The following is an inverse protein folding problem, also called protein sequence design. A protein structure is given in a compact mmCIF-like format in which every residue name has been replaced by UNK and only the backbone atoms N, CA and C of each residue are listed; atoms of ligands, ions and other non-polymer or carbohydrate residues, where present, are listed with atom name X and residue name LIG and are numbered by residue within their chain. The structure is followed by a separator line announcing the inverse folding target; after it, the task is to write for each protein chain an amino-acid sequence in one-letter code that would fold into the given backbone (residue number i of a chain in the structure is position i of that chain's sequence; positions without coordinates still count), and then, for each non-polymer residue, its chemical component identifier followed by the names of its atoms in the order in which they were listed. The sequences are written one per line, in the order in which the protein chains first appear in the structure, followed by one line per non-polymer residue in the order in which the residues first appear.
data_IF_859424248660
#
_entry.id   IF_859424248660
#
_cell.length_a   1.000
_cell.length_b   1.000
_cell.length_c   1.000
_cell.angle_alpha   90.00
_cell.angle_beta   90.00
_cell.angle_gamma   90.00
#
_symmetry.space_group_name_H-M   'P 1'
#
loop_
_entity.id
_entity.type
_entity.pdbx_description
1 polymer ?
#
# COMPACT_ATOMS: atom_id res chain seq x y z
N UNK A 1 84.85 19.68 -28.39
CA UNK A 1 84.75 18.48 -29.35
C UNK A 1 83.53 17.68 -29.08
N UNK A 2 82.41 17.69 -30.37
CA UNK A 2 81.29 16.43 -30.21
C UNK A 2 79.76 17.07 -29.07
N UNK A 3 78.91 17.42 -30.00
CA UNK A 3 78.04 17.19 -30.62
C UNK A 3 77.39 15.54 -30.56
N UNK A 4 76.21 15.25 -30.09
CA UNK A 4 75.04 15.18 -31.36
C UNK A 4 74.09 14.01 -29.97
N UNK A 5 72.83 15.07 -30.99
CA UNK A 5 71.22 14.37 -31.21
C UNK A 5 70.41 14.66 -29.67
N UNK A 6 69.64 15.06 -29.35
CA UNK A 6 68.60 15.32 -30.90
C UNK A 6 67.29 14.38 -30.45
N UNK A 7 66.41 14.87 -29.84
CA UNK A 7 64.80 14.30 -29.70
C UNK A 7 64.40 14.33 -28.92
N UNK A 8 63.45 15.84 -29.38
CA UNK A 8 61.84 16.59 -28.88
C UNK A 8 61.01 15.35 -28.84
N UNK A 9 60.68 14.89 -27.78
CA UNK A 9 59.35 14.09 -27.27
C UNK A 9 58.32 14.90 -26.62
N UNK A 10 57.85 16.06 -26.81
CA UNK A 10 56.68 16.71 -26.27
C UNK A 10 55.40 15.55 -26.21
N UNK A 11 55.27 14.56 -25.04
CA UNK A 11 54.60 13.94 -24.50
C UNK A 11 53.40 14.88 -24.18
N UNK A 12 52.46 15.34 -25.07
CA UNK A 12 51.67 16.24 -24.45
C UNK A 12 50.18 15.04 -23.61
N UNK A 13 50.66 14.97 -22.83
CA UNK A 13 49.36 14.85 -21.36
C UNK A 13 48.51 15.47 -22.37
N UNK A 14 47.50 14.63 -22.93
CA UNK A 14 45.94 15.35 -23.10
C UNK A 14 45.42 15.05 -21.84
N UNK A 15 45.26 16.42 -21.45
CA UNK A 15 44.46 16.44 -20.25
C UNK A 15 43.06 16.33 -20.85
N UNK A 16 42.38 15.47 -20.67
CA UNK A 16 41.20 15.17 -20.87
C UNK A 16 40.14 15.96 -19.91
N UNK A 17 39.80 17.28 -20.05
CA UNK A 17 38.80 17.98 -19.56
C UNK A 17 37.43 17.33 -20.25
N UNK A 18 36.67 16.60 -19.00
CA UNK A 18 35.59 16.10 -18.94
C UNK A 18 34.69 17.39 -18.90
N UNK A 19 34.50 18.31 -20.08
CA UNK A 19 33.58 19.21 -20.04
C UNK A 19 32.25 18.79 -19.55
N UNK A 20 31.40 19.16 -18.32
CA UNK A 20 30.08 19.37 -17.90
C UNK A 20 29.77 19.68 -19.24
N UNK A 21 28.80 18.81 -20.49
CA UNK A 21 28.51 19.11 -21.35
C UNK A 21 27.05 20.03 -20.57
N UNK A 22 26.83 21.51 -21.26
CA UNK A 22 25.54 22.09 -20.38
C UNK A 22 24.76 21.46 -21.57
N UNK A 23 23.48 21.38 -21.06
CA UNK A 23 22.21 20.59 -21.72
C UNK A 23 21.81 21.05 -22.80
N UNK A 24 22.26 21.35 -24.12
CA UNK A 24 21.80 22.48 -25.24
C UNK A 24 21.78 21.61 -26.44
N UNK A 25 21.36 20.41 -26.45
CA UNK A 25 20.71 19.64 -27.63
C UNK A 25 19.33 19.42 -27.56
N UNK A 26 18.64 19.24 -28.64
CA UNK A 26 17.14 19.19 -28.93
C UNK A 26 16.60 17.86 -28.24
N UNK A 27 15.67 18.05 -27.62
CA UNK A 27 14.86 16.53 -27.22
C UNK A 27 15.33 15.49 -28.19
N UNK A 28 15.48 14.28 -28.04
CA UNK A 28 16.04 13.56 -29.33
C UNK A 28 14.45 12.94 -29.18
N UNK A 29 13.65 12.49 -30.16
CA UNK A 29 13.06 12.05 -30.21
C UNK A 29 12.68 10.47 -30.89
N UNK A 30 14.22 10.18 -31.67
CA UNK A 30 14.63 9.69 -32.45
C UNK A 30 14.58 7.48 -31.55
N UNK A 31 13.71 7.15 -32.04
CA UNK A 31 13.41 5.50 -31.54
C UNK A 31 14.02 4.47 -32.31
N UNK A 32 15.65 4.78 -31.70
CA UNK A 32 16.68 3.28 -32.58
C UNK A 32 16.51 2.45 -31.06
N UNK A 33 16.08 0.94 -31.60
CA UNK A 33 15.82 -0.04 -30.52
C UNK A 33 17.38 -0.50 -30.42
N UNK A 34 18.61 0.27 -29.72
CA UNK A 34 19.87 -0.69 -29.15
C UNK A 34 19.25 -1.47 -28.26
N UNK A 35 20.21 -2.11 -28.10
CA UNK A 35 20.28 -3.46 -26.83
C UNK A 35 20.28 -2.72 -25.13
N UNK A 36 21.22 -1.50 -25.37
CA UNK A 36 21.69 -0.38 -24.12
C UNK A 36 20.25 0.31 -23.70
N UNK A 37 19.56 0.91 -24.74
CA UNK A 37 18.22 1.56 -24.55
C UNK A 37 17.04 0.46 -23.97
N UNK A 38 17.05 -0.70 -24.04
CA UNK A 38 16.20 -1.64 -23.52
C UNK A 38 16.61 -2.46 -22.17
N UNK A 39 17.71 -2.06 -21.60
CA UNK A 39 18.66 -2.34 -20.65
C UNK A 39 18.31 -1.06 -19.50
N UNK A 40 18.15 -0.06 -20.48
CA UNK A 40 17.74 1.53 -19.08
C UNK A 40 16.03 1.39 -19.61
N UNK A 41 15.37 1.38 -20.43
CA UNK A 41 14.09 0.92 -20.58
C UNK A 41 13.19 -0.04 -18.86
N UNK A 42 14.15 -0.92 -19.16
CA UNK A 42 13.78 -2.32 -18.33
C UNK A 42 14.32 -1.60 -16.34
N UNK A 43 15.57 -0.95 -16.63
CA UNK A 43 16.00 -0.24 -15.16
C UNK A 43 15.11 0.59 -14.75
N UNK A 44 14.47 1.05 -15.43
CA UNK A 44 14.00 2.51 -15.39
C UNK A 44 12.43 1.85 -14.94
N UNK A 45 11.71 1.19 -15.91
CA UNK A 45 10.34 0.12 -15.69
C UNK A 45 10.35 -0.67 -14.45
N UNK A 46 11.12 -1.27 -14.08
CA UNK A 46 11.17 -2.12 -12.49
C UNK A 46 11.29 -1.48 -11.93
N UNK A 47 12.12 -0.19 -11.73
CA UNK A 47 11.99 1.01 -10.75
C UNK A 47 10.90 1.66 -11.10
N UNK A 48 10.04 2.28 -11.79
CA UNK A 48 8.98 2.97 -11.21
C UNK A 48 7.78 1.53 -10.97
N UNK A 49 8.20 0.69 -10.96
CA UNK A 49 7.05 -0.46 -10.95
C UNK A 49 7.17 -0.68 -9.22
N UNK A 50 8.22 -0.67 -8.54
CA UNK A 50 8.49 -1.06 -7.33
C UNK A 50 8.60 0.39 -6.51
N UNK A 51 9.23 1.68 -7.33
CA UNK A 51 8.85 2.78 -6.56
C UNK A 51 6.68 3.43 -6.20
N UNK A 52 6.48 2.63 -7.38
CA UNK A 52 5.02 3.15 -7.62
C UNK A 52 3.94 2.07 -6.72
N UNK A 53 4.67 0.87 -6.09
CA UNK A 53 3.81 0.10 -5.09
C UNK A 53 3.27 0.64 -4.14
N UNK A 54 4.10 1.18 -3.46
CA UNK A 54 4.17 1.95 -2.50
C UNK A 54 3.29 3.00 -2.40
N UNK A 55 3.38 4.29 -3.81
CA UNK A 55 2.53 4.89 -3.95
C UNK A 55 0.82 4.34 -3.65
N UNK A 56 0.90 3.39 -4.50
CA UNK A 56 -0.40 2.59 -4.76
C UNK A 56 -0.93 2.39 -3.11
N UNK A 57 -0.25 1.87 -2.39
CA UNK A 57 -0.50 1.65 -1.08
C UNK A 57 -1.29 2.82 -0.37
N UNK A 58 -0.69 4.10 0.04
CA UNK A 58 -0.82 5.05 0.17
C UNK A 58 -2.07 5.69 -0.39
N UNK A 59 -2.06 5.90 -1.21
CA UNK A 59 -3.22 6.37 -2.01
C UNK A 59 -4.57 5.10 -1.88
N UNK A 60 -4.46 4.01 -1.24
CA UNK A 60 -5.62 3.27 -0.61
C UNK A 60 -5.63 3.41 0.76
N UNK A 61 -4.49 3.90 1.44
CA UNK A 61 -4.98 4.37 2.87
C UNK A 61 -5.29 5.89 3.02
N UNK A 62 -5.28 6.44 1.88
CA UNK A 62 -5.80 7.64 2.07
C UNK A 62 -7.43 7.76 1.67
N UNK A 63 -7.68 7.06 0.42
CA UNK A 63 -9.24 6.56 -0.10
C UNK A 63 -9.92 6.17 0.87
N UNK A 64 -9.10 5.18 1.96
CA UNK A 64 -9.89 4.51 2.30
C UNK A 64 -10.60 5.66 3.52
N UNK A 65 -10.61 6.26 3.75
CA UNK A 65 -10.86 7.58 4.71
C UNK A 65 -12.38 8.08 4.07
N UNK A 66 -12.56 8.11 3.23
CA UNK A 66 -13.76 8.58 2.45
C UNK A 66 -14.85 7.80 2.83
N UNK A 67 -16.09 8.05 2.39
CA UNK A 67 -17.11 7.08 2.35
C UNK A 67 -17.57 5.97 0.86
N UNK A 68 -17.53 5.21 1.46
CA UNK A 68 -17.21 3.66 0.82
C UNK A 68 -17.71 4.24 -1.23
N UNK A 69 -18.75 4.74 -1.12
CA UNK A 69 -18.86 5.18 -3.09
C UNK A 69 -17.98 6.11 -3.56
N UNK A 70 -17.28 6.80 -2.64
CA UNK A 70 -16.26 7.58 -2.85
C UNK A 70 -14.64 7.13 -3.33
N UNK A 71 -14.53 5.99 -2.61
CA UNK A 71 -13.12 5.61 -1.97
C UNK A 71 -12.96 5.05 -3.82
N UNK A 72 -13.52 4.41 -4.58
CA UNK A 72 -12.75 3.72 -5.98
C UNK A 72 -12.37 4.98 -6.72
N UNK A 73 -13.46 6.25 -6.59
CA UNK A 73 -13.50 7.23 -7.45
C UNK A 73 -12.20 8.39 -7.09
N UNK A 74 -12.05 8.30 -5.90
CA UNK A 74 -11.10 9.11 -4.80
C UNK A 74 -9.10 8.12 -5.67
N UNK A 75 -9.38 6.99 -5.33
CA UNK A 75 -8.14 6.06 -5.65
C UNK A 75 -8.01 6.27 -7.49
N UNK A 76 -8.52 6.22 -8.50
CA UNK A 76 -8.97 5.93 -9.92
C UNK A 76 -8.69 7.34 -9.83
N UNK A 77 -8.99 8.62 -9.58
CA UNK A 77 -9.08 10.14 -9.96
C UNK A 77 -7.88 10.71 -9.28
N UNK A 78 -7.22 10.09 -8.23
CA UNK A 78 -5.95 10.57 -7.54
C UNK A 78 -4.56 9.68 -8.18
N UNK A 79 -4.61 8.74 -8.55
CA UNK A 79 -3.89 7.81 -9.37
C UNK A 79 -3.60 8.67 -11.12
N UNK A 80 -5.03 8.96 -11.44
CA UNK A 80 -5.12 9.24 -13.12
C UNK A 80 -4.30 10.95 -12.99
N UNK A 81 -4.60 11.80 -11.78
CA UNK A 81 -4.15 13.20 -11.81
C UNK A 81 -2.22 12.77 -11.18
N UNK A 82 -1.91 11.98 -10.20
CA UNK A 82 -0.99 11.60 -10.50
C UNK A 82 0.06 11.70 -11.80
N UNK A 83 -0.41 10.30 -12.26
CA UNK A 83 0.33 10.23 -13.80
C UNK A 83 0.35 11.66 -14.19
N UNK A 84 -0.56 12.20 -14.75
CA UNK A 84 -0.62 13.42 -15.33
C UNK A 84 0.52 14.24 -15.03
N UNK A 85 0.53 14.65 -13.42
CA UNK A 85 1.28 15.36 -13.64
C UNK A 85 2.94 14.90 -13.06
N UNK A 86 3.15 13.52 -13.21
CA UNK A 86 4.66 12.41 -13.36
C UNK A 86 4.71 13.24 -14.80
N UNK A 87 3.97 12.86 -16.20
CA UNK A 87 3.91 13.23 -16.99
C UNK A 87 4.63 14.84 -17.50
N UNK A 88 4.07 15.34 -16.80
CA UNK A 88 3.81 17.31 -16.53
C UNK A 88 5.62 17.23 -16.48
N UNK A 89 5.99 16.78 -14.77
CA UNK A 89 7.24 16.40 -14.57
C UNK A 89 8.14 16.10 -15.51
N UNK A 90 8.07 14.80 -16.33
CA UNK A 90 8.96 14.99 -17.49
C UNK A 90 9.29 15.57 -18.17
N UNK A 91 8.28 16.32 -18.61
CA UNK A 91 8.70 17.21 -19.92
C UNK A 91 9.17 18.27 -19.88
N UNK A 92 8.96 18.83 -18.26
CA UNK A 92 9.80 19.90 -17.58
C UNK A 92 10.78 19.77 -17.02
N UNK A 93 11.48 18.15 -17.59
CA UNK A 93 12.97 17.80 -17.33
C UNK A 93 13.75 18.75 -16.88
N UNK A 94 14.11 19.62 -18.37
CA UNK A 94 15.71 20.17 -18.76
C UNK A 94 15.26 21.50 -17.46
N UNK A 95 14.02 21.91 -17.10
CA UNK A 95 14.11 22.78 -15.57
C UNK A 95 13.93 22.06 -14.76
N UNK A 96 13.47 20.93 -14.59
CA UNK A 96 14.01 20.20 -13.15
C UNK A 96 15.36 20.52 -12.81
N UNK A 97 16.37 19.50 -13.89
CA UNK A 97 17.88 19.48 -13.79
C UNK A 97 18.07 20.92 -12.73
N UNK A 98 17.68 22.03 -13.34
CA UNK A 98 18.42 23.43 -12.75
C UNK A 98 17.90 23.59 -11.44
N UNK A 99 16.97 22.82 -10.71
CA UNK A 99 16.55 23.03 -9.69
C UNK A 99 17.55 22.53 -8.29
N UNK A 100 18.64 21.33 -8.85
CA UNK A 100 19.54 20.84 -8.43
C UNK A 100 21.00 21.98 -8.15
N UNK A 101 20.65 23.23 -8.54
CA UNK A 101 21.75 24.27 -8.39
C UNK A 101 21.49 25.01 -6.96
N UNK A 102 22.89 25.51 -6.19
CA UNK A 102 22.49 25.73 -5.20
C UNK A 102 22.44 27.37 -5.04
N UNK A 103 20.82 27.78 -4.46
CA UNK A 103 20.43 29.07 -4.26
C UNK A 103 20.56 29.90 -3.22
N UNK A 104 21.12 29.40 -2.13
CA UNK A 104 21.39 30.10 -1.06
C UNK A 104 22.67 29.00 0.04
N UNK A 105 23.54 29.30 0.71
CA UNK A 105 24.45 28.44 1.41
C UNK A 105 24.27 29.18 2.93
N UNK A 106 24.22 28.12 3.78
CA UNK A 106 24.54 28.09 5.64
C UNK A 106 25.37 27.34 5.73
N UNK A 107 26.15 28.37 6.10
CA UNK A 107 27.80 27.95 6.64
C UNK A 107 28.26 27.53 5.28
N UNK A 108 28.70 26.00 5.82
CA UNK A 108 29.36 25.49 4.23
C UNK A 108 28.72 24.74 3.32
N UNK A 109 27.30 24.58 3.47
CA UNK A 109 26.10 23.77 3.12
C UNK A 109 25.53 24.49 2.50
N UNK A 110 25.30 24.37 0.71
CA UNK A 110 24.51 24.75 -0.15
C UNK A 110 23.06 24.04 -0.32
N UNK A 111 22.26 24.70 -0.82
CA UNK A 111 20.83 24.58 -0.42
C UNK A 111 20.50 25.04 -1.95
N UNK A 112 19.32 23.53 -2.66
CA UNK A 112 19.07 23.65 -3.88
C UNK A 112 17.63 23.67 -3.52
N UNK A 113 16.66 24.38 -4.48
CA UNK A 113 15.24 24.34 -4.69
C UNK A 113 14.86 22.38 -4.79
N UNK A 114 15.68 21.51 -5.03
CA UNK A 114 15.24 20.00 -4.89
C UNK A 114 15.60 19.88 -3.07
N UNK A 115 16.63 20.09 -2.48
CA UNK A 115 16.67 20.11 -1.19
C UNK A 115 15.61 21.04 -0.18
N UNK A 116 15.47 21.85 -0.70
CA UNK A 116 13.85 22.57 0.24
C UNK A 116 12.72 21.74 -0.13
N UNK A 117 12.10 21.37 -1.12
CA UNK A 117 11.17 20.49 -1.58
C UNK A 117 11.87 19.38 -0.83
N UNK A 118 12.44 18.34 -0.66
CA UNK A 118 12.64 17.17 0.06
C UNK A 118 12.71 17.36 1.03
N UNK A 119 12.86 18.31 2.27
CA UNK A 119 13.20 18.65 2.99
C UNK A 119 11.65 18.90 3.92
N UNK A 120 11.04 19.69 2.82
CA UNK A 120 9.36 20.08 2.75
C UNK A 120 9.07 18.86 3.11
N UNK A 121 8.69 18.17 1.85
CA UNK A 121 7.61 17.30 1.51
C UNK A 121 7.88 15.54 2.91
N UNK A 122 9.57 15.59 3.04
CA UNK A 122 9.91 14.68 4.17
C UNK A 122 9.46 14.84 5.23
N UNK A 123 9.24 16.22 5.76
CA UNK A 123 8.22 16.39 7.24
C UNK A 123 7.33 16.75 6.64
N UNK A 124 6.52 16.55 5.92
CA UNK A 124 5.09 16.66 5.43
C UNK A 124 4.72 14.67 5.36
N UNK A 125 5.71 14.11 4.98
CA UNK A 125 5.42 12.37 4.92
C UNK A 125 5.36 12.21 6.63
N UNK A 126 6.76 12.57 7.59
CA UNK A 126 6.74 12.12 8.92
C UNK A 126 5.84 12.43 9.39
N UNK A 127 4.93 13.78 9.61
CA UNK A 127 3.95 14.06 10.43
C UNK A 127 2.33 13.52 9.76
N UNK A 128 2.38 12.92 8.24
CA UNK A 128 1.28 12.32 8.14
C UNK A 128 1.35 10.86 8.58
N UNK A 129 2.30 10.38 8.37
CA UNK A 129 2.77 8.88 9.11
C UNK A 129 2.57 8.48 10.39
N UNK A 130 3.00 9.99 11.40
CA UNK A 130 2.61 9.85 13.19
C UNK A 130 1.51 10.10 13.06
N UNK A 131 0.59 11.04 12.49
CA UNK A 131 -0.49 11.47 12.99
C UNK A 131 -1.73 9.82 12.78
N UNK A 132 -1.39 9.62 11.53
CA UNK A 132 -1.95 7.97 10.75
C UNK A 132 -1.58 6.88 11.83
N UNK A 133 -0.73 6.68 12.23
CA UNK A 133 -0.21 5.97 13.25
C UNK A 133 -0.92 6.13 14.47
N UNK A 134 -0.91 7.08 15.30
CA UNK A 134 -1.31 7.74 16.56
C UNK A 134 -3.16 7.07 16.42
N UNK A 135 -3.86 7.61 14.94
CA UNK A 135 -5.09 7.79 14.96
C UNK A 135 -5.56 6.02 15.18
N UNK A 136 -4.53 5.15 14.48
CA UNK A 136 -4.87 3.64 14.20
C UNK A 136 -4.62 3.41 15.86
N UNK A 137 -3.99 3.68 16.69
CA UNK A 137 -3.08 3.26 17.79
C UNK A 137 -4.32 3.33 19.13
N UNK A 138 -4.90 5.08 19.05
CA UNK A 138 -5.21 5.55 19.62
C UNK A 138 -6.82 5.10 19.17
N UNK A 139 -7.50 5.53 18.35
CA UNK A 139 -8.80 5.55 17.31
C UNK A 139 -9.71 4.66 18.36
N UNK A 140 -9.66 3.70 19.02
CA UNK A 140 -10.53 2.35 19.67
C UNK A 140 -11.39 3.24 20.65
N UNK A 141 -10.61 4.41 21.37
CA UNK A 141 -11.14 4.66 22.46
C UNK A 141 -12.25 5.36 22.19
N UNK A 142 -11.64 6.73 21.39
CA UNK A 142 -12.94 7.64 20.89
C UNK A 142 -14.03 7.86 20.15
N UNK A 143 -14.97 6.40 19.90
CA UNK A 143 -16.04 6.23 19.27
C UNK A 143 -17.22 6.62 20.35
N UNK A 144 -16.82 7.20 21.48
CA UNK A 144 -17.59 7.78 22.44
C UNK A 144 -17.78 9.62 23.02
N UNK A 145 -16.71 10.28 22.03
CA UNK A 145 -16.94 11.74 22.11
C UNK A 145 -17.26 12.35 20.67
N UNK A 146 -18.45 12.91 21.24
CA UNK A 146 -18.86 14.02 20.05
C UNK A 146 -18.34 15.44 20.24
N UNK A 147 -17.27 15.30 19.79
CA UNK A 147 -16.22 16.48 19.59
C UNK A 147 -15.97 16.63 17.82
N UNK A 148 -15.92 17.27 17.64
CA UNK A 148 -16.28 17.79 15.43
C UNK A 148 -14.69 17.10 15.14
N UNK A 149 -14.31 16.37 14.68
CA UNK A 149 -13.71 15.61 13.60
C UNK A 149 -14.46 16.63 12.31
N UNK A 150 -13.55 17.41 12.10
CA UNK A 150 -13.48 17.77 10.10
C UNK A 150 -13.60 16.75 9.48
N UNK A 151 -15.52 16.27 8.84
CA UNK A 151 -15.19 15.01 7.69
C UNK A 151 -13.78 15.54 6.91
N UNK A 152 -13.25 14.27 6.68
CA UNK A 152 -12.14 14.56 5.35
C UNK A 152 -13.45 14.69 3.88
N UNK A 153 -12.45 15.63 3.49
CA UNK A 153 -13.83 16.10 2.28
C UNK A 153 -12.68 15.35 0.83
N UNK A 154 -13.47 15.07 0.09
CA UNK A 154 -12.60 14.06 -1.34
C UNK A 154 -11.81 15.11 -2.10
N UNK A 155 -11.98 16.47 -1.67
CA UNK A 155 -10.93 17.19 -2.13
C UNK A 155 -9.54 17.09 -1.17
N UNK A 156 -9.62 17.28 -0.02
CA UNK A 156 -8.53 17.40 0.90
C UNK A 156 -7.37 15.79 0.51
N UNK A 157 -8.20 14.52 0.07
CA UNK A 157 -7.72 13.70 -0.06
C UNK A 157 -6.88 13.61 -1.34
N UNK A 158 -7.89 13.84 -2.52
CA UNK A 158 -6.72 14.13 -3.61
C UNK A 158 -5.94 15.02 -3.83
N UNK A 159 -5.72 16.51 -3.11
CA UNK A 159 -4.87 16.98 -2.49
C UNK A 159 -3.14 16.12 -1.86
N UNK A 160 -3.73 15.48 -0.91
CA UNK A 160 -2.91 14.90 -0.34
C UNK A 160 -1.84 13.86 -0.86
N UNK A 161 -2.97 13.37 -2.08
CA UNK A 161 -2.30 12.45 -2.87
C UNK A 161 -1.42 12.83 -4.19
N UNK A 162 -1.85 14.56 -4.07
CA UNK A 162 -0.84 14.99 -4.90
C UNK A 162 0.19 15.65 -4.58
N UNK A 163 0.20 16.03 -3.13
CA UNK A 163 1.31 16.50 -2.53
C UNK A 163 2.48 15.37 -2.57
N UNK A 164 1.96 13.85 -2.41
CA UNK A 164 2.78 12.92 -1.55
C UNK A 164 3.16 12.91 -3.20
N UNK A 165 2.74 12.34 -4.23
CA UNK A 165 3.27 11.89 -5.76
C UNK A 165 4.39 12.74 -6.30
N UNK A 166 4.01 14.67 -5.84
CA UNK A 166 5.07 15.35 -6.51
C UNK A 166 6.26 15.23 -5.41
N UNK A 167 6.01 14.95 -4.62
CA UNK A 167 7.26 14.50 -3.75
C UNK A 167 8.33 13.49 -4.12
N UNK A 168 7.55 12.76 -4.54
CA UNK A 168 8.32 10.78 -4.72
C UNK A 168 8.52 11.23 -6.38
N UNK A 169 7.81 12.05 -7.06
CA UNK A 169 8.00 12.34 -8.63
C UNK A 169 9.33 13.29 -9.06
N UNK A 170 9.66 14.16 -7.83
CA UNK A 170 10.93 14.96 -8.16
C UNK A 170 11.88 14.23 -8.32
N UNK A 171 12.17 13.31 -7.04
CA UNK A 171 13.29 12.41 -7.30
C UNK A 171 13.22 11.21 -8.18
N UNK A 172 12.17 10.75 -8.66
CA UNK A 172 12.55 9.60 -10.21
C UNK A 172 12.45 10.03 -11.06
N UNK A 173 11.84 11.52 -11.18
CA UNK A 173 12.00 12.03 -12.87
C UNK A 173 13.13 12.48 -12.97
N UNK A 174 14.12 13.05 -11.64
CA UNK A 174 16.09 13.51 -11.74
C UNK A 174 16.57 12.27 -12.27
N UNK A 175 16.31 11.21 -11.41
CA UNK A 175 16.92 9.91 -11.55
C UNK A 175 16.47 9.19 -12.86
N UNK A 176 15.48 9.23 -13.32
CA UNK A 176 15.42 8.78 -14.74
C UNK A 176 15.87 9.75 -15.86
N UNK A 177 16.31 11.07 -15.74
CA UNK A 177 16.92 12.12 -16.94
C UNK A 177 18.39 11.94 -16.49
N UNK A 178 18.75 11.52 -15.29
CA UNK A 178 20.20 11.20 -15.32
C UNK A 178 20.97 9.65 -15.46
N UNK A 179 19.49 8.86 -16.60
CA UNK A 179 19.90 7.94 -17.04
C UNK A 179 19.84 7.73 -18.71
N UNK A 180 18.65 8.64 -18.74
CA UNK A 180 18.61 8.68 -19.69
C UNK A 180 17.82 9.70 -20.72
N UNK A 181 18.61 10.54 -21.81
CA UNK A 181 17.90 11.89 -22.64
C UNK A 181 16.81 11.63 -23.31
N UNK A 182 16.70 10.06 -23.27
CA UNK A 182 15.58 9.96 -24.50
C UNK A 182 13.71 10.08 -23.39
N UNK A 183 13.33 11.30 -23.61
CA UNK A 183 11.63 11.13 -23.38
C UNK A 183 10.92 10.71 -22.99
N UNK A 184 10.84 9.95 -24.91
CA UNK A 184 10.08 9.17 -25.19
C UNK A 184 10.03 7.63 -24.53
N UNK A 185 11.61 7.58 -24.23
CA UNK A 185 11.24 5.92 -23.31
C UNK A 185 10.92 6.77 -21.53
N UNK A 186 11.42 7.42 -21.38
CA UNK A 186 10.66 7.93 -20.02
C UNK A 186 9.26 8.03 -19.60
N UNK A 187 8.83 8.84 -20.94
CA UNK A 187 7.38 8.96 -21.12
C UNK A 187 6.70 7.05 -20.99
N UNK A 188 7.17 6.54 -22.11
CA UNK A 188 6.42 5.15 -22.59
C UNK A 188 6.99 4.51 -21.26
N UNK A 189 8.01 4.17 -20.32
CA UNK A 189 7.98 4.02 -18.63
C UNK A 189 7.04 4.35 -18.02
N UNK A 190 6.61 5.35 -17.77
CA UNK A 190 5.53 6.17 -16.80
C UNK A 190 4.37 5.71 -17.53
N UNK A 191 4.27 5.69 -18.36
CA UNK A 191 2.70 5.47 -18.86
C UNK A 191 2.07 4.33 -18.45
N UNK A 192 3.31 2.92 -19.43
CA UNK A 192 3.22 1.87 -18.85
C UNK A 192 3.27 1.53 -17.24
N UNK A 193 3.98 1.88 -16.94
CA UNK A 193 3.83 1.62 -15.20
C UNK A 193 2.96 1.71 -14.24
N UNK A 194 2.14 3.27 -14.86
CA UNK A 194 1.21 3.71 -14.40
C UNK A 194 0.16 2.74 -14.63
N UNK A 195 0.06 2.31 -16.00
CA UNK A 195 -1.05 1.47 -16.26
C UNK A 195 -1.22 0.25 -15.50
N UNK A 196 -0.53 -0.68 -15.09
CA UNK A 196 0.19 -1.54 -14.14
C UNK A 196 -0.41 -1.46 -12.83
N UNK A 197 0.24 0.00 -12.30
CA UNK A 197 -0.46 0.63 -11.38
C UNK A 197 -2.23 0.87 -11.15
N UNK A 198 -2.30 1.21 -12.23
CA UNK A 198 -3.73 1.56 -11.61
C UNK A 198 -4.88 0.06 -11.52
N UNK A 199 -4.62 -0.77 -12.58
CA UNK A 199 -4.95 -2.80 -12.60
C UNK A 199 -4.62 -2.76 -11.37
N UNK A 200 -3.29 -2.68 -10.92
CA UNK A 200 -3.06 -3.42 -9.40
C UNK A 200 -3.44 -2.70 -8.23
N UNK A 201 -4.10 -1.55 -8.49
CA UNK A 201 -4.36 -1.13 -7.52
C UNK A 201 -6.04 -1.41 -6.75
N UNK A 202 -6.90 -1.67 -7.43
CA UNK A 202 -8.23 -2.24 -7.01
C UNK A 202 -7.72 -3.69 -5.99
N UNK A 203 -7.29 -4.11 -6.44
CA UNK A 203 -6.02 -6.08 -5.48
C UNK A 203 -5.67 -5.48 -4.18
N UNK A 204 -4.22 -4.09 -4.15
CA UNK A 204 -3.91 -4.20 -3.59
C UNK A 204 -4.88 -2.96 -2.39
N UNK A 205 -5.95 -2.18 -2.57
CA UNK A 205 -6.66 -1.12 -2.08
C UNK A 205 -7.37 -2.58 -1.11
N UNK A 206 -8.05 -3.41 -2.25
CA UNK A 206 -8.92 -4.41 -1.45
C UNK A 206 -7.89 -5.44 -0.03
N UNK A 207 -6.68 -5.56 -0.15
CA UNK A 207 -5.59 -6.39 0.55
C UNK A 207 -4.96 -5.83 1.53
N UNK A 208 -4.99 -3.99 1.37
CA UNK A 208 -4.56 -3.15 2.54
C UNK A 208 -5.46 -3.16 3.50
N UNK A 209 -7.11 -3.07 2.85
CA UNK A 209 -7.98 -2.74 3.78
C UNK A 209 -8.19 -4.15 4.85
N UNK A 210 -7.98 -5.22 4.22
CA UNK A 210 -8.18 -6.41 4.85
C UNK A 210 -7.59 -7.26 6.14
N UNK A 211 -6.31 -6.13 5.65
CA UNK A 211 -5.06 -6.21 6.53
C UNK A 211 -4.80 -5.57 7.58
N UNK A 212 -4.80 -5.24 8.92
CA UNK A 212 -4.62 -4.08 9.31
C UNK A 212 -3.21 -3.98 10.01
N UNK A 213 -2.44 -5.38 9.63
CA UNK A 213 -0.69 -4.68 9.73
C UNK A 213 -0.46 -4.44 8.72
N UNK A 214 -0.46 -4.58 7.55
CA UNK A 214 -0.31 -4.23 6.46
C UNK A 214 -0.67 -2.44 6.18
N UNK A 215 -1.35 -2.09 6.72
CA UNK A 215 -1.88 -0.80 6.78
C UNK A 215 -0.71 -0.12 7.68
N UNK A 216 -0.40 -0.56 9.32
CA UNK A 216 0.74 -0.22 9.61
C UNK A 216 2.28 -0.15 9.56
N UNK A 217 2.62 -1.75 8.54
CA UNK A 217 3.51 -1.85 7.70
C UNK A 217 3.98 -0.47 6.68
N UNK A 218 3.12 -0.37 6.09
CA UNK A 218 2.99 0.91 5.06
C UNK A 218 3.17 2.25 5.86
N UNK A 219 2.51 2.57 6.90
CA UNK A 219 2.86 3.74 7.45
C UNK A 219 4.06 3.94 7.91
N UNK A 220 4.67 3.18 8.47
CA UNK A 220 5.88 2.51 9.26
C UNK A 220 7.05 3.01 7.68
N UNK A 221 6.51 2.73 6.62
CA UNK A 221 7.57 3.04 5.59
C UNK A 221 7.24 4.32 5.15
N UNK A 222 6.29 4.57 4.96
CA UNK A 222 5.91 6.23 5.23
C UNK A 222 7.14 7.56 5.77
N UNK A 223 7.08 6.82 7.06
CA UNK A 223 7.72 7.42 8.57
C UNK A 223 9.60 7.23 7.95
N UNK A 224 9.82 5.95 7.66
CA UNK A 224 11.09 5.92 7.07
C UNK A 224 11.37 6.69 5.92
N UNK A 225 10.83 6.55 4.85
CA UNK A 225 11.14 7.30 3.18
C UNK A 225 11.12 8.71 3.95
N UNK A 226 10.39 9.23 4.80
CA UNK A 226 10.38 11.42 5.06
C UNK A 226 11.53 11.24 5.53
N UNK A 227 12.04 10.39 6.82
CA UNK A 227 13.05 10.51 7.41
C UNK A 227 14.31 10.53 6.32
N UNK A 228 14.04 9.58 4.89
CA UNK A 228 15.40 9.82 4.52
C UNK A 228 15.22 10.45 3.41
N UNK A 229 14.12 11.22 2.88
CA UNK A 229 14.08 12.45 1.89
C UNK A 229 14.65 14.02 2.25
N UNK A 230 14.14 13.61 3.95
CA UNK A 230 15.04 14.84 5.20
C UNK A 230 16.22 14.81 5.23
N UNK A 231 16.94 13.52 5.44
CA UNK A 231 18.48 13.04 5.42
C UNK A 231 18.96 13.42 4.20
N UNK A 232 18.43 13.17 3.03
CA UNK A 232 18.85 13.56 1.31
C UNK A 232 18.58 15.22 1.30
N UNK A 233 17.74 15.91 1.66
CA UNK A 233 17.94 17.49 1.57
C UNK A 233 18.85 17.94 2.24
N UNK A 234 19.26 17.22 3.37
CA UNK A 234 20.57 18.02 4.32
C UNK A 234 21.63 17.34 3.45
N UNK A 235 21.80 16.81 2.17
CA UNK A 235 22.74 16.46 1.61
C UNK A 235 23.15 15.34 2.16
N UNK A 236 22.77 14.46 3.06
CA UNK A 236 23.41 13.02 3.10
C UNK A 236 22.84 11.97 1.48
N UNK A 237 24.12 11.61 1.16
CA UNK A 237 23.49 10.63 0.16
C UNK A 237 24.03 9.24 0.76
N UNK A 238 22.31 8.62 1.07
CA UNK A 238 22.29 7.69 1.08
C UNK A 238 21.49 6.95 0.33
N UNK A 239 22.28 5.30 -0.07
CA UNK A 239 21.98 4.71 -1.24
C UNK A 239 20.89 4.19 -0.82
N UNK A 240 19.60 3.95 -2.39
CA UNK A 240 18.08 3.76 -2.22
C UNK A 240 18.51 2.17 -1.25
N UNK A 241 19.39 1.35 -1.22
CA UNK A 241 19.29 0.14 -1.31
C UNK A 241 19.43 -0.07 -0.13
N UNK A 242 19.83 0.67 0.49
CA UNK A 242 19.67 1.05 2.15
C UNK A 242 18.60 0.78 2.75
N UNK A 243 17.46 1.41 1.89
CA UNK A 243 15.81 1.17 2.01
C UNK A 243 15.38 0.59 1.53
N UNK A 244 15.80 0.00 0.71
CA UNK A 244 14.65 -1.32 -0.20
C UNK A 244 15.33 -2.86 0.29
N UNK A 245 16.34 -2.79 0.81
CA UNK A 245 16.82 -4.16 1.76
C UNK A 245 15.88 -4.41 2.86
N UNK A 246 15.51 -3.47 3.55
CA UNK A 246 14.82 -3.59 5.83
C UNK A 246 13.40 -3.70 4.98
N UNK A 247 13.18 -2.57 3.29
CA UNK A 247 11.32 -2.54 3.01
C UNK A 247 11.07 -3.83 2.77
N UNK A 248 12.37 -5.05 1.67
CA UNK A 248 12.24 -6.05 1.01
C UNK A 248 12.30 -7.00 2.34
N UNK A 249 12.78 -7.15 3.33
CA UNK A 249 12.87 -7.69 4.55
C UNK A 249 11.10 -7.88 5.42
N UNK A 250 11.35 -6.33 5.43
CA UNK A 250 10.20 -6.34 6.30
C UNK A 250 8.41 -7.07 5.72
N UNK A 251 8.12 -6.65 4.71
CA UNK A 251 7.49 -7.40 3.62
C UNK A 251 7.72 -9.23 3.73
N UNK A 252 8.55 -9.06 3.63
CA UNK A 252 8.50 -10.50 3.62
C UNK A 252 8.41 -11.42 4.73
N UNK A 253 8.92 -11.08 5.86
CA UNK A 253 8.57 -11.15 7.56
C UNK A 253 6.81 -11.37 7.63
N UNK A 254 5.91 -9.99 6.63
CA UNK A 254 4.96 -10.24 7.06
C UNK A 254 4.00 -11.33 5.78
N UNK A 255 4.59 -11.44 4.99
CA UNK A 255 3.91 -12.16 4.16
C UNK A 255 4.16 -13.63 5.17
N UNK A 256 5.06 -14.48 5.73
CA UNK A 256 5.75 -14.82 6.66
C UNK A 256 4.21 -15.13 7.80
N UNK A 257 3.57 -13.95 8.59
CA UNK A 257 3.12 -13.64 9.06
C UNK A 257 1.57 -14.16 8.89
N UNK A 258 1.24 -13.38 7.89
CA UNK A 258 0.41 -13.68 7.25
C UNK A 258 -0.58 -15.25 6.97
N UNK A 259 0.90 -15.40 6.45
CA UNK A 259 0.70 -17.33 6.05
C UNK A 259 0.53 -18.02 7.56
N UNK A 260 1.13 -17.94 8.10
CA UNK A 260 1.57 -18.33 9.77
C UNK A 260 -0.30 -18.42 10.31
N UNK A 261 -0.98 -17.14 10.59
CA UNK A 261 -2.19 -16.51 10.52
C UNK A 261 -3.42 -17.32 9.70
N UNK A 262 -3.31 -17.40 8.71
CA UNK A 262 -4.42 -18.07 7.62
C UNK A 262 -3.99 -19.59 8.21
N UNK A 263 -3.15 -20.13 8.32
CA UNK A 263 -2.53 -21.82 8.75
C UNK A 263 -3.55 -21.91 10.11
N UNK A 264 -3.00 -21.02 11.02
CA UNK A 264 -3.79 -21.23 12.34
C UNK A 264 -5.05 -20.59 12.00
N UNK A 265 -5.83 -19.57 11.50
CA UNK A 265 -7.14 -19.96 11.37
C UNK A 265 -8.02 -21.18 10.67
N UNK A 266 -7.44 -21.56 9.78
CA UNK A 266 -7.59 -22.68 9.08
C UNK A 266 -7.84 -24.17 10.01
N UNK A 267 -6.89 -23.67 10.81
CA UNK A 267 -6.72 -25.13 12.00
C UNK A 267 -7.80 -24.99 12.90
N UNK A 268 -8.22 -23.88 13.52
CA UNK A 268 -9.12 -23.58 14.31
C UNK A 268 -10.57 -23.84 14.06
N UNK A 269 -10.91 -23.59 12.90
CA UNK A 269 -11.71 -23.50 11.87
C UNK A 269 -12.31 -24.88 11.85
N UNK A 270 -11.04 -25.91 11.48
CA UNK A 270 -11.15 -27.85 11.62
C UNK A 270 -11.50 -28.16 13.22
N UNK A 271 -11.24 -27.63 14.12
CA UNK A 271 -11.76 -27.67 15.35
C UNK A 271 -12.75 -27.57 15.94
N UNK A 272 -13.65 -26.59 15.48
CA UNK A 272 -14.59 -25.82 15.18
C UNK A 272 -15.95 -26.42 14.53
N UNK A 273 -15.66 -27.16 13.31
CA UNK A 273 -16.40 -28.10 13.01
C UNK A 273 -16.56 -29.32 13.72
N UNK A 274 -17.79 -29.62 14.72
CA UNK A 274 -17.80 -31.31 15.06
C UNK A 274 -17.78 -32.18 14.21
N UNK A 275 -16.87 -33.10 14.44
CA UNK A 275 -17.28 -34.52 13.45
C UNK A 275 -18.53 -35.10 13.21
N UNK A 276 -19.11 -34.46 12.97
CA UNK A 276 -20.68 -35.45 12.47
C UNK A 276 -20.75 -36.99 12.64
N UNK A 277 -20.54 -37.56 14.05
CA UNK A 277 -20.28 -38.91 14.13
C UNK A 277 -21.57 -39.34 13.36
N UNK A 278 -21.76 -39.87 12.57
CA UNK A 278 -22.85 -40.80 11.87
C UNK A 278 -23.86 -41.20 13.17
N UNK A 279 -25.25 -41.45 13.86
CA UNK A 279 -25.31 -42.19 14.58
C UNK A 279 -24.99 -43.58 14.23
N UNK A 280 -24.28 -44.12 14.83
CA UNK A 280 -24.09 -45.67 14.55
C UNK A 280 -25.31 -46.67 14.84
N UNK A 281 -26.23 -46.41 15.22
CA UNK A 281 -27.47 -46.80 14.96
C UNK A 281 -28.18 -46.26 13.68
N UNK A 282 -29.19 -46.88 13.00
CA UNK A 282 -30.24 -46.26 12.35
C UNK A 282 -31.21 -45.81 13.88
N UNK A 283 -31.80 -44.48 13.61
CA UNK A 283 -33.60 -44.24 14.06
C UNK A 283 -34.11 -45.54 14.48
N UNK A 284 -34.07 -46.24 14.58
CA UNK A 284 -35.21 -47.59 15.03
C UNK A 284 -36.45 -46.53 15.37
N UNK A 285 -36.99 -46.27 15.16
CA UNK A 285 -38.07 -45.38 15.52
C UNK A 285 -38.73 -46.45 16.85
N UNK A 286 -38.31 -45.69 17.94
CA UNK A 286 -38.82 -46.68 19.23
C UNK A 286 -40.28 -46.93 19.70
N UNK A 287 -40.99 -45.94 18.71
CA UNK A 287 -42.52 -46.70 18.89
C UNK A 287 -42.62 -47.51 18.11
N UNK A 288 -42.08 -47.99 16.58
CA UNK A 288 -42.09 -48.71 16.38
C UNK A 288 -41.41 -50.24 16.66
N UNK A 289 -40.67 -50.23 17.27
CA UNK A 289 -40.19 -51.22 18.36
C UNK A 289 -40.87 -51.38 19.80
N UNK A 290 -41.32 -50.84 20.06
CA UNK A 290 -42.32 -50.96 21.34
C UNK A 290 -44.01 -51.55 20.80
N UNK A 291 -43.97 -51.35 19.76
CA UNK A 291 -45.15 -51.41 18.90
C UNK A 291 -44.79 -53.42 18.75
N UNK A 292 -43.80 -53.68 17.68
CA UNK A 292 -43.46 -54.68 17.88
C UNK A 292 -43.59 -55.28 18.94
N UNK A 293 -42.77 -55.18 19.99
CA UNK A 293 -42.31 -55.72 21.05
C UNK A 293 -43.85 -56.20 21.62
N UNK A 294 -44.81 -55.16 21.51
CA UNK A 294 -45.67 -55.41 22.40
C UNK A 294 -46.97 -56.26 21.53
N UNK A 295 -47.00 -56.38 20.07
CA UNK A 295 -47.50 -56.96 19.32
C UNK A 295 -47.09 -58.97 19.40
N UNK A 296 -46.19 -58.90 19.66
CA UNK A 296 -45.08 -60.41 20.35
C UNK A 296 -45.24 -60.88 21.32
N UNK A 297 -45.79 -60.16 22.49
CA UNK A 297 -46.45 -60.81 23.54
C UNK A 297 -47.66 -61.44 23.50
N UNK A 298 -47.32 -62.98 24.07
CA UNK A 298 -48.48 -63.74 23.79
C UNK A 298 -48.91 -63.87 25.23
N UNK A 299 -49.58 -62.82 25.96
CA UNK A 299 -49.93 -62.94 27.11
C UNK A 299 -50.95 -61.27 27.71
N UNK A 300 -50.98 -60.50 26.02
CA UNK A 300 -51.71 -59.54 26.23
C UNK A 300 -53.54 -59.82 25.72
N UNK A 301 -53.75 -60.65 25.99
CA UNK A 301 -54.87 -60.68 26.53
C UNK A 301 -55.57 -60.42 27.63
N UNK A 302 -56.62 -58.87 27.24
CA UNK A 302 -57.84 -58.67 28.27
C UNK A 302 -57.29 -57.97 29.59
N UNK A 303 -56.65 -56.65 29.56
CA UNK A 303 -56.87 -55.63 29.92
C UNK A 303 -57.80 -54.21 29.45
N UNK A 304 -58.71 -54.14 29.62
CA UNK A 304 -59.87 -52.80 29.47
C UNK A 304 -59.23 -52.12 30.01
N UNK A 305 -59.06 -51.20 29.33
CA UNK A 305 -58.54 -49.71 30.43
C UNK A 305 -60.02 -48.68 29.79
N UNK A 306 -60.95 -48.75 30.44
CA UNK A 306 -62.02 -47.34 30.35
C UNK A 306 -61.10 -46.24 30.01
N UNK A 307 -61.52 -45.48 28.75
CA UNK A 307 -61.15 -44.24 28.70
C UNK A 307 -62.35 -43.69 29.59
N UNK A 308 -61.97 -42.95 30.43
CA UNK A 308 -62.00 -41.54 30.66
C UNK A 308 -61.20 -40.17 30.25
N UNK A 309 -62.53 -39.49 29.52
CA UNK A 309 -61.84 -37.97 29.03
C UNK A 309 -61.85 -36.97 30.13
N UNK A 310 -60.63 -36.56 30.29
CA UNK A 310 -60.26 -35.65 31.25
C UNK A 310 -60.64 -34.05 30.14
N UNK A 311 -61.44 -33.66 30.68
CA UNK A 311 -61.87 -32.25 29.95
C UNK A 311 -61.18 -31.26 30.93
N UNK A 312 -60.95 -30.19 30.13
CA UNK A 312 -61.09 -28.77 30.70
C UNK A 312 -60.24 -28.11 31.18
N UNK A 313 -59.28 -27.45 30.76
CA UNK A 313 -59.59 -25.58 31.38
C UNK A 313 -58.48 -24.65 31.16
N UNK A 314 -58.60 -23.96 31.48
CA UNK A 314 -58.27 -22.55 32.20
C UNK A 314 -56.38 -22.25 31.50
N UNK A 315 -56.14 -21.34 30.71
CA UNK A 315 -55.24 -20.26 30.70
C UNK A 315 -55.70 -19.80 31.75
N UNK A 316 -54.59 -18.84 32.07
CA UNK A 316 -54.72 -17.17 33.01
C UNK A 316 -53.33 -16.39 31.30
N UNK A 317 -53.79 -15.77 31.43
CA UNK A 317 -53.49 -14.58 31.05
C UNK A 317 -53.24 -13.58 32.64
N UNK A 318 -51.82 -13.32 32.20
CA UNK A 318 -51.48 -11.93 32.99
C UNK A 318 -50.74 -10.79 32.41
N UNK A 319 -51.93 -10.28 32.55
CA UNK A 319 -51.18 -8.79 32.29
C UNK A 319 -50.60 -8.27 33.34
N UNK A 320 -49.56 -7.19 33.38
CA UNK A 320 -49.76 -5.88 34.24
C UNK A 320 -48.43 -6.22 34.92
N UNK A 321 -47.24 -5.10 34.50
CA UNK A 321 -46.92 -3.94 35.87
C UNK A 321 -45.88 -2.90 34.89
N UNK A 322 -46.33 -2.01 34.23
CA UNK A 322 -45.26 -0.51 34.69
C UNK A 322 -44.76 -0.31 35.47
N UNK A 323 -43.81 -0.24 36.22
CA UNK A 323 -43.35 0.86 37.07
C UNK A 323 -41.54 1.02 36.87
N UNK A 324 -41.12 1.85 36.59
CA UNK A 324 -40.90 3.24 37.39
C UNK A 324 -39.15 3.45 37.89
N UNK A 325 -38.66 4.15 37.36
CA UNK A 325 -37.85 4.99 38.69
C UNK A 325 -36.09 3.96 38.23
N UNK A 326 -35.70 5.29 37.67
CA UNK A 326 -34.05 4.77 38.56
C UNK A 326 -32.88 6.11 37.42
#
# INVERSE_FOLDING_TARGET
MHRLFGGDAQTTVGRGARGHAAYDGPVDFSFAFTPDLIAVFLTLFVLEVVLGVDNVIFISILASKLPKEQQAKARNLGLTLAMLMRVVLVLFAGWIVTLKEDVFFIGEMGFSWKDLILIAGGLFLVYKAVTEIHHKLEGAEEEHGAGGRKAVTFGSVIAQILVLDLVFSLDSVITAVGMTENLVVIITVVVLSFGIMLFASRFIFAFVNKHPTVKMLALSFLLLIGVFLIAEGFGFHIDKAFIYGPMAFAIFVEALNLWAAAAKAKREQRRRNPVQLRPQYPDVDESAAVAAALSNDPHSGAVGLSSRPVDGDAAPSAEGERRGLG
#
